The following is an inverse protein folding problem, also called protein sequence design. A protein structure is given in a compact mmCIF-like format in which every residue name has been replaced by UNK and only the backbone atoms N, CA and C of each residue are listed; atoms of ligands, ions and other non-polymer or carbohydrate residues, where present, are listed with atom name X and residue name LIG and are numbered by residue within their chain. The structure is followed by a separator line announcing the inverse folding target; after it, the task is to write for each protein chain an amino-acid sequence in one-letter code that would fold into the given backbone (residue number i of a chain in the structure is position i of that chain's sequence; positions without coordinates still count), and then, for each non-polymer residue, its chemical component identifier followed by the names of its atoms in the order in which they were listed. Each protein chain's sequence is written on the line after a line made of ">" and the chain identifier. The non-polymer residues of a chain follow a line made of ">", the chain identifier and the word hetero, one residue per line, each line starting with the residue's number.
data_IF_290847743982
#
_entry.id   IF_290847743982
#
_cell.length_a   1.000
_cell.length_b   1.000
_cell.length_c   1.000
_cell.angle_alpha   90.00
_cell.angle_beta   90.00
_cell.angle_gamma   90.00
#
_symmetry.space_group_name_H-M   'P 1'
#
loop_
_entity.id
_entity.type
_entity.pdbx_description
1 polymer ?
#
# COMPACT_ATOMS: atom_id res chain seq x y z
N UNK A 1 21.36 -14.64 14.82
CA UNK A 1 20.20 -14.95 14.69
C UNK A 1 19.54 -15.23 13.03
N UNK A 2 19.35 -16.56 12.65
CA UNK A 2 18.68 -16.84 11.50
C UNK A 2 17.29 -16.54 10.86
N UNK A 3 17.50 -15.41 10.26
CA UNK A 3 15.82 -15.07 9.82
C UNK A 3 15.06 -16.75 9.29
N UNK A 4 13.99 -16.52 9.58
CA UNK A 4 12.61 -17.78 9.35
C UNK A 4 11.62 -17.05 8.75
N UNK A 5 11.08 -17.64 7.37
CA UNK A 5 9.99 -17.04 7.40
C UNK A 5 9.05 -17.33 8.21
N UNK A 6 7.88 -16.57 8.19
CA UNK A 6 6.75 -17.25 9.21
C UNK A 6 5.48 -17.67 8.45
N UNK A 7 6.08 -18.07 6.90
CA UNK A 7 4.99 -19.13 5.74
C UNK A 7 5.77 -20.03 5.00
N UNK A 8 5.51 -20.96 4.70
CA UNK A 8 6.28 -21.81 4.22
C UNK A 8 6.85 -21.50 2.51
N UNK A 9 6.26 -20.42 2.47
CA UNK A 9 6.96 -20.04 0.29
C UNK A 9 7.00 -18.36 1.03
N UNK A 10 8.24 -18.05 0.35
CA UNK A 10 8.15 -16.55 0.26
C UNK A 10 7.44 -15.97 -1.10
N UNK A 11 6.63 -15.36 -1.55
CA UNK A 11 6.09 -14.72 -2.71
C UNK A 11 6.40 -13.10 -3.03
N UNK A 12 6.86 -13.10 -4.34
CA UNK A 12 7.65 -12.14 -4.49
C UNK A 12 6.07 -10.84 -4.26
N UNK A 13 5.88 -9.81 -3.88
CA UNK A 13 4.97 -8.45 -3.84
C UNK A 13 5.18 -7.60 -4.29
N UNK A 14 5.41 -7.29 -6.28
CA UNK A 14 5.45 -6.52 -6.70
C UNK A 14 5.40 -4.87 -6.41
N UNK A 15 5.89 -4.22 -6.87
CA UNK A 15 5.93 -2.65 -6.47
C UNK A 15 4.82 -2.20 -7.47
N UNK A 16 3.50 -1.41 -7.14
CA UNK A 16 2.87 -0.64 -8.15
C UNK A 16 2.72 0.31 -7.54
N UNK A 17 2.08 1.24 -8.83
CA UNK A 17 2.03 2.53 -8.89
C UNK A 17 0.82 2.71 -9.14
N UNK A 18 -0.57 3.95 -8.85
CA UNK A 18 -1.40 4.00 -9.18
C UNK A 18 -1.07 5.23 -10.12
N UNK A 19 -1.82 5.47 -11.21
CA UNK A 19 -2.03 6.55 -12.00
C UNK A 19 -2.36 8.01 -11.07
N UNK A 20 -1.75 8.67 -10.76
CA UNK A 20 -2.52 9.65 -10.79
C UNK A 20 -3.73 10.71 -10.62
N UNK A 21 -3.62 10.67 -12.33
CA UNK A 21 -4.71 11.14 -12.95
C UNK A 21 -6.28 10.04 -12.83
N UNK A 22 -5.97 8.69 -12.31
CA UNK A 22 -7.65 8.46 -11.98
C UNK A 22 -7.63 8.25 -10.91
N UNK A 23 -7.02 8.45 -9.61
CA UNK A 23 -7.02 8.37 -8.29
C UNK A 23 -7.75 9.40 -7.65
N UNK A 24 -8.61 9.64 -7.15
CA UNK A 24 -10.56 10.68 -6.88
C UNK A 24 -9.33 10.92 -4.86
N UNK A 25 -9.30 12.21 -4.48
CA UNK A 25 -9.31 12.11 -3.28
C UNK A 25 -10.81 11.66 -2.59
N UNK A 26 -12.17 11.35 -2.72
CA UNK A 26 -12.69 10.51 -2.11
C UNK A 26 -12.67 8.91 -2.50
N UNK A 27 -11.52 8.92 -3.11
CA UNK A 27 -11.34 7.08 -2.69
C UNK A 27 -10.23 7.16 -1.70
N UNK A 28 -10.03 8.57 -0.94
CA UNK A 28 -8.45 8.15 -0.07
C UNK A 28 -9.44 8.21 1.36
N UNK A 29 -8.94 7.59 2.22
CA UNK A 29 -9.86 7.11 3.94
C UNK A 29 -8.71 7.42 4.61
N UNK A 30 -9.34 9.04 5.57
CA UNK A 30 -7.95 9.27 6.38
C UNK A 30 -8.11 7.80 7.43
N UNK A 31 -7.03 7.33 7.97
CA UNK A 31 -6.64 6.76 9.48
C UNK A 31 -5.33 7.35 10.30
N UNK A 32 -5.69 7.07 11.54
CA UNK A 32 -4.88 7.24 12.37
C UNK A 32 -3.51 6.23 12.10
N UNK A 33 -2.35 6.50 12.63
CA UNK A 33 -1.18 5.60 12.61
C UNK A 33 -0.62 6.07 13.95
N UNK A 34 -1.27 5.11 15.03
CA UNK A 34 -0.60 5.70 15.96
C UNK A 34 0.45 4.39 16.57
N UNK A 35 1.69 5.36 16.98
CA UNK A 35 2.49 4.64 17.47
C UNK A 35 3.39 4.80 18.48
N UNK A 36 4.12 4.47 19.36
CA UNK A 36 4.81 5.01 21.00
C UNK A 36 5.39 6.49 20.48
N UNK A 37 5.62 6.42 19.32
CA UNK A 37 7.02 7.44 19.27
C UNK A 37 6.05 8.79 18.62
N UNK A 38 4.92 8.57 17.72
CA UNK A 38 4.19 9.32 16.92
C UNK A 38 3.11 8.97 17.10
N UNK A 39 2.07 9.66 16.86
CA UNK A 39 0.82 10.09 16.00
C UNK A 39 1.02 10.51 14.73
N UNK A 40 0.58 9.88 13.40
CA UNK A 40 0.47 10.24 12.31
C UNK A 40 -0.89 10.31 12.03
N UNK A 41 -0.95 10.79 11.05
CA UNK A 41 -2.28 10.53 10.13
C UNK A 41 -1.41 10.26 8.43
N UNK A 42 -2.15 9.32 8.09
CA UNK A 42 -2.27 9.07 6.78
C UNK A 42 -3.62 8.16 5.69
N UNK A 43 -3.59 8.79 4.50
CA UNK A 43 -4.88 7.85 3.68
C UNK A 43 -4.51 6.90 3.01
N UNK A 44 -5.58 5.97 3.24
CA UNK A 44 -5.16 4.76 2.74
C UNK A 44 -6.33 4.99 1.37
N UNK A 45 -5.63 4.57 -0.06
CA UNK A 45 -6.22 4.30 -1.08
C UNK A 45 -7.52 3.29 -1.07
N UNK A 46 -8.45 3.35 -1.24
CA UNK A 46 -9.81 2.04 -1.58
C UNK A 46 -9.69 1.60 -2.79
N UNK A 47 -9.86 0.70 -3.30
CA UNK A 47 -9.78 0.08 -4.80
C UNK A 47 -10.98 0.87 -5.56
N UNK A 48 -10.75 0.96 -6.59
CA UNK A 48 -11.92 1.74 -7.46
C UNK A 48 -11.33 0.93 -8.64
N UNK A 49 -12.61 0.58 -9.45
CA UNK A 49 -12.41 -0.13 -11.33
C UNK A 49 -12.00 0.79 -11.92
N UNK A 50 -11.73 2.12 -11.66
CA UNK A 50 -11.45 3.56 -12.68
C UNK A 50 -9.89 3.69 -12.29
N UNK A 51 -9.02 2.97 -11.73
CA UNK A 51 -7.72 2.85 -11.25
C UNK A 51 -7.18 2.44 -12.35
N UNK A 52 -5.98 3.21 -12.39
CA UNK A 52 -5.03 2.57 -13.77
C UNK A 52 -3.26 2.02 -12.98
N UNK A 53 -3.54 0.86 -12.31
CA UNK A 53 -2.15 0.12 -11.81
C UNK A 53 -0.77 0.32 -13.01
N UNK A 54 0.22 0.78 -12.07
CA UNK A 54 1.45 0.71 -13.37
C UNK A 54 2.02 -0.18 -12.22
N UNK A 55 2.85 -1.96 -12.81
CA UNK A 55 3.87 -2.69 -12.18
C UNK A 55 5.18 -2.44 -12.76
N UNK A 56 5.89 -2.40 -11.58
CA UNK A 56 7.50 -1.77 -12.03
C UNK A 56 8.24 -2.94 -11.89
N UNK A 57 8.89 -3.87 -13.15
CA UNK A 57 9.40 -4.74 -12.85
C UNK A 57 10.86 -4.63 -13.13
N UNK A 58 11.49 -5.21 -11.84
CA UNK A 58 13.47 -4.87 -11.92
C UNK A 58 13.87 -5.86 -12.85
#
# INVERSE_FOLDING_TARGET
>A
SVWRPLCHRVEDTPLEFCAPSTANANDLVAVDRPSELFDGEMYLLIDQPDHQWYYLSH
#
